data_IF_728687333080
#
_entry.id   IF_728687333080
#
_cell.length_a   1.000
_cell.length_b   1.000
_cell.length_c   1.000
_cell.angle_alpha   90.00
_cell.angle_beta   90.00
_cell.angle_gamma   90.00
#
_symmetry.space_group_name_H-M   'P 1'
#
loop_
_entity.id
_entity.type
_entity.pdbx_description
1 polymer ?
#
# COMPACT_ATOMS: atom_id res chain seq x y z
N UNK A 1 -2.10 -25.69 81.36
CA UNK A 1 -3.33 -26.14 80.53
C UNK A 1 -2.92 -25.20 79.39
N UNK A 2 -2.20 -26.16 78.66
CA UNK A 2 -2.07 -26.75 77.51
C UNK A 2 -2.90 -25.76 76.27
N UNK A 3 -2.37 -25.54 75.19
CA UNK A 3 -1.70 -26.45 74.03
C UNK A 3 -0.10 -25.86 73.84
N UNK A 4 0.33 -26.73 73.40
CA UNK A 4 1.96 -27.12 72.67
C UNK A 4 1.85 -27.10 70.93
N UNK A 5 3.13 -26.38 70.55
CA UNK A 5 4.20 -26.26 69.99
C UNK A 5 3.36 -27.13 67.97
N UNK A 6 4.14 -25.74 67.18
CA UNK A 6 5.09 -26.80 66.01
C UNK A 6 5.59 -26.09 65.30
N UNK A 7 6.87 -25.68 64.92
CA UNK A 7 7.50 -24.84 64.08
C UNK A 7 7.60 -25.36 62.58
N UNK A 8 7.82 -24.62 61.37
CA UNK A 8 7.32 -25.05 59.78
C UNK A 8 9.14 -24.80 59.78
N UNK A 9 9.54 -26.01 59.35
CA UNK A 9 10.92 -26.06 58.55
C UNK A 9 11.25 -26.00 57.57
N UNK A 10 12.30 -25.06 56.95
CA UNK A 10 13.08 -25.92 55.96
C UNK A 10 13.19 -24.86 54.77
N UNK A 11 14.21 -23.81 54.83
CA UNK A 11 14.86 -23.39 53.27
C UNK A 11 15.44 -24.96 52.52
N UNK A 12 15.30 -24.79 51.17
CA UNK A 12 16.21 -25.27 50.21
C UNK A 12 16.16 -24.76 49.00
N UNK A 13 17.57 -24.01 49.43
CA UNK A 13 18.11 -23.26 48.17
C UNK A 13 18.77 -24.84 47.29
N UNK A 14 17.68 -24.97 46.23
CA UNK A 14 17.83 -25.75 45.11
C UNK A 14 19.59 -25.02 44.54
N UNK A 15 20.80 -26.03 44.71
CA UNK A 15 22.52 -25.49 44.14
C UNK A 15 22.04 -26.49 42.69
N UNK A 16 22.09 -26.03 41.74
CA UNK A 16 22.90 -27.11 40.97
C UNK A 16 24.19 -27.33 40.37
N UNK A 17 23.87 -28.78 40.75
CA UNK A 17 25.30 -29.63 40.69
C UNK A 17 25.01 -30.47 39.60
N UNK A 18 26.06 -29.57 38.65
CA UNK A 18 26.40 -30.35 37.31
C UNK A 18 27.80 -31.59 37.74
N UNK A 19 27.24 -32.72 37.60
CA UNK A 19 27.82 -33.66 37.85
C UNK A 19 27.69 -34.76 36.41
N UNK A 20 29.21 -34.49 35.70
CA UNK A 20 29.08 -35.09 34.35
C UNK A 20 28.97 -36.82 34.48
N UNK A 21 28.46 -37.61 33.12
CA UNK A 21 29.00 -38.15 32.65
C UNK A 21 27.87 -38.90 31.68
N UNK A 22 27.91 -38.84 30.73
CA UNK A 22 27.59 -40.27 29.34
C UNK A 22 26.35 -39.86 28.73
N UNK A 23 26.45 -39.86 27.41
CA UNK A 23 25.21 -40.63 26.49
C UNK A 23 24.30 -39.07 26.33
N UNK A 24 24.47 -38.57 24.89
CA UNK A 24 23.68 -37.48 24.42
C UNK A 24 23.01 -38.73 23.25
N UNK A 25 21.80 -38.64 23.37
CA UNK A 25 20.82 -39.11 22.81
C UNK A 25 19.68 -38.11 23.61
N UNK A 26 18.68 -37.47 23.29
CA UNK A 26 17.19 -36.74 22.98
C UNK A 26 16.96 -36.25 24.17
N UNK A 27 17.75 -35.76 25.46
CA UNK A 27 17.25 -35.49 26.29
C UNK A 27 16.67 -34.00 26.73
N UNK A 28 17.55 -32.98 26.55
CA UNK A 28 17.59 -31.94 26.73
C UNK A 28 16.15 -31.01 26.20
N UNK A 29 15.71 -31.30 24.78
CA UNK A 29 14.85 -30.86 24.25
C UNK A 29 13.31 -31.34 25.36
N UNK A 30 13.14 -33.06 25.30
CA UNK A 30 12.49 -33.42 26.80
C UNK A 30 12.73 -32.76 27.62
N UNK A 31 13.07 -32.59 28.53
CA UNK A 31 13.65 -32.14 29.78
C UNK A 31 13.24 -30.35 29.70
N UNK A 32 13.16 -29.48 28.40
CA UNK A 32 13.12 -28.14 28.24
C UNK A 32 10.98 -28.00 28.12
N UNK A 33 10.37 -29.39 27.23
CA UNK A 33 9.42 -28.95 26.73
C UNK A 33 8.47 -29.42 28.42
N UNK A 34 9.00 -30.76 29.15
CA UNK A 34 8.60 -31.03 30.20
C UNK A 34 8.36 -29.79 31.15
N UNK A 35 9.33 -29.23 31.69
CA UNK A 35 9.58 -27.97 32.39
C UNK A 35 8.24 -26.72 31.71
N UNK A 36 8.11 -26.37 30.23
CA UNK A 36 7.27 -25.53 29.75
C UNK A 36 5.65 -26.39 30.35
N UNK A 37 5.57 -26.99 30.09
CA UNK A 37 4.04 -28.06 30.45
C UNK A 37 4.00 -28.02 32.26
N UNK A 38 5.07 -27.89 32.40
CA UNK A 38 5.19 -27.94 34.45
C UNK A 38 4.90 -26.40 34.69
N UNK A 39 5.21 -25.45 33.83
CA UNK A 39 5.05 -24.19 34.29
C UNK A 39 3.74 -23.80 33.88
N UNK A 40 2.97 -24.31 32.37
CA UNK A 40 1.30 -24.02 32.61
C UNK A 40 0.64 -24.83 33.07
N UNK A 41 1.07 -25.64 33.73
CA UNK A 41 -0.06 -26.27 34.54
C UNK A 41 -0.17 -25.50 36.06
N UNK A 42 1.13 -25.07 36.39
CA UNK A 42 1.52 -24.29 37.96
C UNK A 42 0.45 -22.69 37.61
N UNK A 43 0.99 -22.23 36.56
CA UNK A 43 0.14 -21.37 36.38
C UNK A 43 -1.16 -20.95 36.31
N UNK A 44 -1.91 -22.21 36.05
CA UNK A 44 -3.20 -22.55 36.08
C UNK A 44 -4.18 -22.87 37.14
N UNK A 45 -3.36 -23.43 37.98
CA UNK A 45 -3.65 -23.76 39.68
C UNK A 45 -3.63 -22.82 40.74
N UNK A 46 -2.81 -21.58 40.66
CA UNK A 46 -2.68 -20.49 41.05
C UNK A 46 -4.22 -19.79 41.52
N UNK A 47 -5.14 -19.41 40.33
CA UNK A 47 -5.96 -18.61 40.24
C UNK A 47 -7.19 -19.36 40.80
N UNK A 48 -7.50 -18.93 42.20
CA UNK A 48 -9.15 -18.86 43.15
C UNK A 48 -10.11 -18.33 42.13
N UNK A 49 -10.75 -19.11 41.61
CA UNK A 49 -12.09 -18.57 40.80
C UNK A 49 -12.30 -19.34 39.29
N UNK A 50 -12.08 -20.51 39.47
CA UNK A 50 -12.71 -21.22 37.80
C UNK A 50 -13.57 -21.97 37.97
N UNK A 51 -14.73 -21.63 38.63
CA UNK A 51 -16.32 -22.01 38.17
C UNK A 51 -16.75 -21.48 37.21
N UNK A 52 -16.40 -21.34 35.65
CA UNK A 52 -16.57 -20.67 34.64
C UNK A 52 -15.61 -21.00 33.91
N UNK A 53 -14.48 -21.66 33.71
CA UNK A 53 -13.71 -22.08 32.31
C UNK A 53 -14.35 -22.57 31.34
N UNK A 54 -14.80 -20.98 30.41
CA UNK A 54 -14.99 -21.71 29.00
C UNK A 54 -13.70 -22.19 28.25
N UNK A 55 -13.29 -22.67 27.41
CA UNK A 55 -11.97 -23.00 26.44
C UNK A 55 -10.85 -21.57 26.63
N UNK A 56 -10.14 -21.42 27.06
CA UNK A 56 -9.24 -20.83 26.59
C UNK A 56 -8.98 -20.55 25.15
N UNK A 57 -10.04 -19.76 24.52
CA UNK A 57 -9.91 -19.96 22.67
C UNK A 57 -8.71 -18.98 22.60
N UNK A 58 -7.13 -19.72 22.17
CA UNK A 58 -6.27 -19.09 21.82
C UNK A 58 -5.97 -17.60 21.53
N UNK A 59 -5.46 -16.77 21.86
CA UNK A 59 -4.94 -15.40 21.31
C UNK A 59 -6.26 -14.63 22.16
N UNK A 60 -7.07 -14.70 22.78
CA UNK A 60 -8.14 -13.79 23.92
C UNK A 60 -7.23 -13.10 24.89
N UNK A 61 -7.87 -12.08 25.69
CA UNK A 61 -7.09 -11.39 26.68
C UNK A 61 -8.22 -11.92 27.78
N UNK A 62 -8.07 -12.58 28.36
CA UNK A 62 -9.32 -13.23 29.70
C UNK A 62 -9.17 -11.89 30.86
N UNK A 63 -8.51 -11.34 30.69
CA UNK A 63 -8.80 -10.04 31.89
C UNK A 63 -9.59 -8.87 31.25
N UNK A 64 -10.10 -8.87 30.47
CA UNK A 64 -11.33 -7.73 30.29
C UNK A 64 -12.46 -8.77 29.90
N UNK A 65 -13.42 -7.23 30.67
CA UNK A 65 -14.73 -7.65 30.38
C UNK A 65 -15.21 -8.25 29.65
N UNK A 66 -14.94 -7.57 28.04
CA UNK A 66 -15.19 -8.33 26.97
C UNK A 66 -14.06 -8.60 26.05
N UNK A 67 -13.60 -9.80 26.20
CA UNK A 67 -12.56 -10.83 25.85
C UNK A 67 -12.83 -10.63 23.87
N UNK A 68 -13.81 -11.37 23.63
CA UNK A 68 -13.98 -11.47 22.63
C UNK A 68 -14.21 -9.99 21.64
N UNK A 69 -14.86 -8.78 21.96
CA UNK A 69 -14.65 -7.29 21.08
C UNK A 69 -13.30 -7.55 21.20
N UNK A 70 -12.34 -7.30 22.22
CA UNK A 70 -11.15 -6.82 21.91
C UNK A 70 -10.44 -8.25 21.15
N UNK A 71 -10.52 -9.35 20.96
CA UNK A 71 -10.04 -9.89 20.06
C UNK A 71 -10.57 -9.48 18.53
N UNK A 72 -11.80 -9.50 18.11
CA UNK A 72 -12.21 -8.72 17.05
C UNK A 72 -11.50 -7.51 16.56
N UNK A 73 -11.26 -6.48 17.41
CA UNK A 73 -10.49 -5.46 17.48
C UNK A 73 -8.98 -5.37 16.98
N UNK A 74 -8.55 -6.28 17.49
CA UNK A 74 -6.97 -7.00 16.89
C UNK A 74 -7.13 -7.52 15.88
N UNK A 75 -7.91 -8.85 15.42
CA UNK A 75 -8.08 -8.71 13.98
C UNK A 75 -8.34 -7.80 13.34
N UNK A 76 -9.22 -6.92 13.23
CA UNK A 76 -9.03 -5.10 12.36
C UNK A 76 -8.44 -4.68 12.32
N UNK A 77 -7.33 -4.67 13.22
CA UNK A 77 -5.99 -3.71 13.19
C UNK A 77 -5.19 -4.89 12.68
N UNK A 78 -4.93 -5.83 12.69
CA UNK A 78 -3.78 -6.73 11.89
C UNK A 78 -4.06 -6.92 10.36
N UNK A 79 -5.45 -6.76 10.17
CA UNK A 79 -5.88 -6.63 8.55
C UNK A 79 -5.89 -5.54 8.04
N UNK A 80 -5.74 -4.31 8.84
CA UNK A 80 -6.04 -2.96 8.62
C UNK A 80 -4.74 -2.43 8.52
N UNK A 81 -3.42 -3.24 9.11
CA UNK A 81 -2.02 -3.13 9.38
C UNK A 81 -1.65 -3.34 7.99
N UNK A 82 -1.81 -5.16 6.99
CA UNK A 82 -1.39 -5.11 5.95
C UNK A 82 -2.03 -4.28 4.58
N UNK A 83 -2.85 -3.88 4.89
CA UNK A 83 -3.98 -3.24 3.78
C UNK A 83 -2.99 -1.75 3.31
N UNK A 84 -2.99 -1.40 4.63
CA UNK A 84 -2.18 -0.05 4.89
C UNK A 84 -0.99 -0.07 4.58
N UNK A 85 -0.10 -1.21 4.35
CA UNK A 85 1.56 -1.36 3.94
C UNK A 85 0.89 -1.79 2.37
N UNK A 86 0.06 -2.42 1.88
CA UNK A 86 -0.22 -3.06 0.87
C UNK A 86 -0.78 -1.41 -0.23
N UNK A 87 -1.25 -0.52 0.26
CA UNK A 87 -1.70 0.35 -0.21
C UNK A 87 -0.69 1.43 -0.70
N UNK A 88 -0.01 1.31 0.65
CA UNK A 88 1.24 2.70 0.35
C UNK A 88 2.34 1.66 -0.76
N UNK A 89 2.50 0.68 -0.97
CA UNK A 89 3.08 0.71 -1.75
C UNK A 89 2.30 0.37 -3.62
N UNK A 90 0.90 0.63 -3.65
CA UNK A 90 0.62 0.44 -5.01
C UNK A 90 0.36 2.45 -5.26
N UNK A 91 0.30 3.07 -3.88
CA UNK A 91 0.67 4.59 -4.09
C UNK A 91 1.79 5.32 -4.18
N UNK A 92 2.92 4.29 -3.76
CA UNK A 92 4.20 5.20 -4.05
C UNK A 92 4.28 4.65 -5.75
N UNK A 93 3.92 3.66 -5.98
CA UNK A 93 3.76 3.03 -8.00
C UNK A 93 3.02 3.83 -8.46
N UNK A 94 1.86 4.06 -8.43
CA UNK A 94 1.02 5.49 -8.72
C UNK A 94 1.75 6.55 -9.07
N UNK A 95 2.75 6.95 -7.75
CA UNK A 95 3.37 9.01 -7.99
C UNK A 95 4.84 8.04 -9.13
N UNK A 96 5.40 6.84 -9.23
CA UNK A 96 6.24 6.82 -10.06
C UNK A 96 5.29 6.56 -11.82
N UNK A 97 4.67 6.07 -11.53
CA UNK A 97 3.82 6.17 -13.26
C UNK A 97 3.40 7.43 -13.49
N UNK A 98 2.79 8.08 -12.51
CA UNK A 98 2.17 9.70 -12.95
C UNK A 98 3.68 10.68 -13.29
N UNK A 99 5.14 10.05 -12.72
CA UNK A 99 6.11 11.10 -12.93
C UNK A 99 7.05 10.39 -14.44
N UNK A 100 6.54 9.26 -14.23
CA UNK A 100 6.30 8.74 -16.20
C UNK A 100 5.68 9.35 -17.19
N UNK A 101 4.38 9.53 -16.68
CA UNK A 101 3.66 9.80 -17.61
C UNK A 101 4.17 11.48 -18.28
N UNK A 102 4.71 12.60 -16.94
CA UNK A 102 5.28 13.45 -16.70
C UNK A 102 6.26 13.64 -17.87
N UNK A 103 6.95 12.88 -17.63
CA UNK A 103 8.19 12.37 -18.30
C UNK A 103 8.04 12.08 -20.03
N UNK A 104 6.85 11.41 -20.34
CA UNK A 104 6.11 11.43 -21.61
C UNK A 104 5.99 12.34 -22.30
N UNK A 105 5.12 13.66 -21.35
CA UNK A 105 4.63 14.83 -21.80
C UNK A 105 5.96 16.16 -21.79
N UNK A 106 6.38 15.72 -21.32
CA UNK A 106 7.83 16.47 -21.20
C UNK A 106 8.60 16.29 -22.76
N UNK A 107 8.39 15.20 -22.90
CA UNK A 107 9.34 14.54 -24.38
C UNK A 107 8.67 15.36 -25.43
N UNK A 108 6.92 15.06 -25.49
CA UNK A 108 6.26 15.90 -26.37
C UNK A 108 6.63 17.47 -26.59
N UNK A 109 6.63 18.24 -25.48
CA UNK A 109 7.15 19.67 -25.60
C UNK A 109 8.43 20.03 -25.97
N UNK A 110 9.34 18.54 -26.61
CA UNK A 110 10.43 18.65 -27.49
C UNK A 110 10.30 18.67 -28.94
N UNK A 111 9.10 18.68 -29.49
CA UNK A 111 8.95 18.69 -30.47
C UNK A 111 8.15 19.98 -31.07
N UNK A 112 8.81 20.87 -32.18
CA UNK A 112 9.14 22.05 -32.57
C UNK A 112 8.03 21.90 -34.43
N UNK A 113 8.02 23.38 -34.84
CA UNK A 113 7.42 23.32 -36.33
C UNK A 113 8.22 22.91 -36.91
N UNK A 114 10.09 22.36 -37.02
CA UNK A 114 10.98 21.66 -37.43
C UNK A 114 10.72 20.42 -37.74
N UNK A 115 10.07 20.07 -36.54
CA UNK A 115 10.10 18.62 -36.42
C UNK A 115 9.15 17.87 -37.54
N UNK A 116 9.63 16.99 -38.51
CA UNK A 116 8.62 15.88 -39.45
C UNK A 116 7.51 15.32 -39.16
N UNK A 117 5.91 15.54 -39.91
CA UNK A 117 5.01 14.58 -39.09
C UNK A 117 5.18 13.49 -38.77
N UNK A 118 6.30 12.85 -39.28
CA UNK A 118 6.45 11.83 -38.54
C UNK A 118 7.01 11.48 -37.07
N UNK A 119 8.11 12.71 -36.90
CA UNK A 119 8.61 12.18 -35.37
C UNK A 119 7.40 12.52 -34.69
N UNK A 120 6.70 13.65 -35.13
CA UNK A 120 5.29 14.53 -33.85
C UNK A 120 4.33 13.24 -34.14
N UNK A 121 3.76 12.74 -35.56
CA UNK A 121 2.91 11.12 -34.84
C UNK A 121 3.37 10.08 -34.28
N UNK A 122 4.94 10.34 -33.85
CA UNK A 122 5.48 8.75 -33.01
C UNK A 122 5.81 9.77 -31.88
N UNK A 123 5.79 10.67 -31.43
CA UNK A 123 5.44 11.19 -29.93
C UNK A 123 4.39 11.35 -29.46
N UNK A 124 3.39 11.74 -30.31
CA UNK A 124 2.17 11.13 -29.82
C UNK A 124 1.62 10.03 -29.36
N UNK A 125 2.07 8.93 -30.69
CA UNK A 125 1.98 7.77 -29.76
C UNK A 125 2.58 7.13 -28.62
N UNK A 126 3.85 7.62 -28.52
CA UNK A 126 4.60 6.98 -26.99
C UNK A 126 3.81 7.54 -26.11
N UNK A 127 3.52 8.90 -26.37
CA UNK A 127 2.02 9.57 -24.73
C UNK A 127 1.15 8.84 -24.70
N UNK A 128 0.39 8.40 -25.46
CA UNK A 128 -0.83 7.44 -25.90
C UNK A 128 -0.19 5.84 -25.42
N UNK A 129 0.51 5.66 -26.00
CA UNK A 129 1.26 4.48 -25.10
C UNK A 129 1.48 4.56 -23.77
N UNK A 130 2.27 5.58 -23.43
CA UNK A 130 2.51 5.68 -21.73
C UNK A 130 0.91 6.03 -20.85
N UNK A 131 0.41 6.38 -21.42
CA UNK A 131 -1.48 7.05 -21.11
C UNK A 131 -1.95 5.40 -20.45
N UNK A 132 -2.11 4.59 -21.47
CA UNK A 132 -2.90 3.57 -22.02
C UNK A 132 -2.37 2.28 -21.18
N UNK A 133 -0.86 2.38 -20.91
CA UNK A 133 -0.03 1.77 -20.01
C UNK A 133 -0.48 2.23 -18.52
N UNK A 134 -0.40 3.84 -18.41
CA UNK A 134 -1.17 3.56 -16.82
C UNK A 134 -3.11 3.45 -16.53
N UNK A 135 -3.40 3.38 -17.50
CA UNK A 135 -4.83 3.20 -17.42
C UNK A 135 -4.93 1.73 -17.05
N UNK A 136 -4.24 0.43 -17.91
CA UNK A 136 -4.22 -0.78 -17.94
C UNK A 136 -3.31 -0.80 -16.34
N UNK A 137 -2.36 -0.27 -15.78
CA UNK A 137 -1.89 -0.58 -14.55
C UNK A 137 -3.08 -0.08 -13.31
N UNK A 138 -3.70 0.63 -13.54
CA UNK A 138 -4.09 1.31 -12.32
C UNK A 138 -5.95 1.36 -12.67
N UNK A 139 -6.67 0.93 -13.56
CA UNK A 139 -8.14 1.01 -13.95
C UNK A 139 -8.82 -0.02 -12.84
N UNK A 140 -8.26 -1.73 -12.85
CA UNK A 140 -8.27 -2.84 -11.88
C UNK A 140 -7.87 -2.10 -10.32
N UNK A 141 -7.05 -1.19 -9.95
CA UNK A 141 -6.68 -0.86 -8.84
C UNK A 141 -7.74 -0.39 -8.14
N UNK A 142 -8.57 0.46 -9.18
CA UNK A 142 -9.22 1.61 -9.00
C UNK A 142 -10.68 1.13 -8.56
N UNK A 143 -11.02 0.31 -9.32
CA UNK A 143 -12.62 -0.16 -9.30
C UNK A 143 -12.68 -0.83 -7.79
N UNK A 144 -14.22 -1.13 -7.76
CA UNK A 144 -14.71 -1.51 -6.39
C UNK A 144 -14.56 -2.20 -5.38
N UNK A 145 -13.49 -3.41 -5.88
CA UNK A 145 -12.88 -3.85 -4.75
C UNK A 145 -11.33 -3.95 -5.32
N UNK A 146 -10.52 -2.97 -5.97
CA UNK A 146 -9.25 -2.88 -6.35
C UNK A 146 -8.37 -2.37 -4.79
N UNK A 147 -7.11 -2.39 -5.05
CA UNK A 147 -6.47 -2.11 -3.97
C UNK A 147 -6.47 -0.36 -3.49
N UNK A 148 -6.96 0.31 -4.81
CA UNK A 148 -6.98 1.64 -4.45
C UNK A 148 -8.23 1.77 -4.02
N UNK A 149 -9.46 1.17 -4.55
CA UNK A 149 -10.69 1.45 -4.06
C UNK A 149 -11.09 2.46 -3.05
N UNK A 150 -12.00 3.56 -3.51
CA UNK A 150 -12.33 4.94 -2.54
C UNK A 150 -11.13 5.71 -2.29
N UNK A 151 -9.34 5.46 -2.50
CA UNK A 151 -8.48 6.16 -2.52
C UNK A 151 -8.65 7.34 -3.43
N UNK A 152 -8.77 8.56 -2.72
CA UNK A 152 -9.38 9.76 -2.77
C UNK A 152 -8.42 10.21 -3.71
N UNK A 153 -7.00 10.03 -3.22
CA UNK A 153 -5.46 10.94 -3.40
C UNK A 153 -5.19 9.91 -5.45
N UNK A 154 -5.83 8.95 -5.40
CA UNK A 154 -5.62 7.92 -6.73
C UNK A 154 -6.96 8.45 -7.21
N UNK A 155 -7.93 8.68 -6.93
CA UNK A 155 -9.17 8.97 -8.03
C UNK A 155 -8.74 10.48 -9.00
N UNK A 156 -8.33 11.54 -8.19
CA UNK A 156 -8.26 12.69 -8.27
C UNK A 156 -6.74 12.03 -9.34
N UNK A 157 -6.06 11.67 -9.36
CA UNK A 157 -4.76 11.79 -9.96
C UNK A 157 -5.22 11.32 -11.71
N UNK A 158 -6.86 9.97 -11.12
CA UNK A 158 -6.94 9.54 -12.75
C UNK A 158 -7.34 10.68 -13.40
N UNK A 159 -8.74 11.49 -12.84
CA UNK A 159 -9.62 12.38 -13.56
C UNK A 159 -8.58 13.65 -14.03
N UNK A 160 -7.94 14.24 -12.67
CA UNK A 160 -7.23 15.26 -13.41
C UNK A 160 -6.29 14.98 -14.47
N UNK A 161 -5.03 14.01 -14.95
CA UNK A 161 -4.90 13.28 -16.11
C UNK A 161 -5.86 13.68 -17.01
N UNK A 162 -6.68 12.74 -17.08
CA UNK A 162 -7.69 12.58 -18.51
C UNK A 162 -8.40 13.90 -18.66
N UNK A 163 -8.61 14.38 -17.49
CA UNK A 163 -9.33 16.34 -18.44
C UNK A 163 -8.59 16.82 -18.78
N UNK A 164 -7.29 16.63 -18.50
CA UNK A 164 -6.06 17.35 -19.27
C UNK A 164 -6.22 17.05 -20.59
N UNK A 165 -6.15 15.75 -20.50
CA UNK A 165 -6.10 15.18 -22.47
C UNK A 165 -7.33 15.40 -22.88
N UNK A 166 -8.48 15.85 -22.27
CA UNK A 166 -9.89 16.19 -22.97
C UNK A 166 -10.00 17.41 -23.20
N UNK A 167 -9.16 18.20 -22.71
CA UNK A 167 -9.33 19.64 -22.31
C UNK A 167 -9.33 20.33 -23.88
N UNK A 168 -10.38 21.30 -24.41
CA UNK A 168 -10.19 21.84 -25.51
C UNK A 168 -9.73 22.79 -25.61
N UNK A 169 -9.00 23.60 -24.59
CA UNK A 169 -8.13 24.83 -24.48
C UNK A 169 -7.09 24.82 -25.08
N UNK A 170 -6.36 23.94 -25.01
CA UNK A 170 -5.14 23.74 -25.05
C UNK A 170 -4.47 24.09 -27.11
N UNK A 171 -3.87 25.21 -27.31
CA UNK A 171 -3.84 25.42 -28.59
C UNK A 171 -4.80 26.34 -29.29
N UNK A 172 -5.98 26.74 -28.56
CA UNK A 172 -6.76 27.43 -28.75
C UNK A 172 -7.15 28.77 -29.47
N UNK A 173 -5.52 29.85 -28.93
CA UNK A 173 -4.96 30.95 -29.92
C UNK A 173 -4.50 30.73 -30.81
N UNK A 174 -3.84 29.11 -31.18
CA UNK A 174 -3.26 29.44 -32.85
C UNK A 174 -4.47 28.33 -33.41
N UNK A 175 -5.64 28.26 -32.93
CA UNK A 175 -6.42 27.89 -34.26
C UNK A 175 -7.06 26.71 -33.77
N UNK A 176 -6.44 25.55 -32.40
CA UNK A 176 -6.52 24.03 -33.01
C UNK A 176 -7.19 23.84 -31.56
N UNK A 177 -7.94 23.39 -31.11
CA UNK A 177 -8.67 23.32 -29.68
C UNK A 177 -8.64 21.85 -28.89
N UNK A 178 -7.34 21.83 -28.84
CA UNK A 178 -6.66 20.43 -28.02
C UNK A 178 -6.75 19.43 -28.19
N UNK A 179 -5.97 18.40 -27.90
CA UNK A 179 -5.75 17.24 -28.61
C UNK A 179 -6.06 16.61 -29.19
N UNK A 180 -7.70 16.59 -28.95
CA UNK A 180 -9.15 15.87 -29.83
C UNK A 180 -9.09 16.13 -31.36
N UNK A 181 -9.07 17.84 -31.25
CA UNK A 181 -8.79 18.46 -32.95
C UNK A 181 -7.26 18.07 -33.49
N UNK A 182 -6.70 17.28 -32.52
CA UNK A 182 -5.72 16.72 -33.06
C UNK A 182 -5.55 15.28 -33.58
N UNK A 183 -6.81 14.35 -33.03
CA UNK A 183 -6.83 13.53 -33.49
C UNK A 183 -6.97 12.55 -32.15
N UNK A 184 -6.52 12.84 -31.01
CA UNK A 184 -6.30 11.71 -29.88
C UNK A 184 -8.07 11.60 -29.54
N UNK A 185 -8.22 10.88 -29.15
CA UNK A 185 -9.78 9.78 -28.97
C UNK A 185 -9.74 9.26 -27.59
N UNK A 186 -10.20 9.61 -26.75
CA UNK A 186 -10.22 8.40 -25.53
C UNK A 186 -11.62 7.85 -25.85
N UNK A 187 -11.57 6.38 -25.43
CA UNK A 187 -12.76 5.47 -25.91
C UNK A 187 -13.77 5.80 -24.24
N UNK A 188 -14.66 6.14 -24.06
CA UNK A 188 -15.57 6.43 -22.68
C UNK A 188 -15.78 5.18 -22.27
N UNK A 189 -15.53 3.89 -22.40
CA UNK A 189 -15.38 2.58 -21.90
C UNK A 189 -14.27 2.14 -21.33
N UNK A 190 -13.21 2.23 -22.29
CA UNK A 190 -12.27 1.47 -21.59
C UNK A 190 -10.96 2.61 -21.01
N UNK A 191 -11.49 4.14 -21.42
CA UNK A 191 -10.95 4.94 -21.00
C UNK A 191 -9.01 5.36 -21.40
N UNK A 192 -9.28 4.33 -22.86
CA UNK A 192 -7.84 4.68 -23.63
C UNK A 192 -7.72 5.22 -24.30
N UNK A 193 -6.57 5.90 -24.80
CA UNK A 193 -6.25 7.24 -25.63
C UNK A 193 -5.98 5.97 -27.04
N UNK A 194 -6.23 6.84 -27.98
CA UNK A 194 -6.12 6.31 -29.69
C UNK A 194 -5.34 7.96 -30.83
N UNK A 195 -4.55 7.18 -31.43
CA UNK A 195 -4.28 8.49 -32.45
C UNK A 195 -4.96 8.51 -34.02
N UNK A 196 -5.67 9.22 -34.26
CA UNK A 196 -6.49 9.47 -35.49
C UNK A 196 -5.41 9.91 -36.29
N UNK A 197 -4.65 9.12 -37.22
CA UNK A 197 -3.34 9.79 -37.97
C UNK A 197 -3.94 10.59 -38.87
N UNK A 198 -5.13 10.33 -39.57
CA UNK A 198 -5.44 11.21 -40.92
C UNK A 198 -5.85 12.46 -40.40
N UNK A 199 -6.53 12.78 -39.51
CA UNK A 199 -7.03 13.74 -38.52
C UNK A 199 -5.54 14.70 -38.64
N UNK A 200 -4.44 14.22 -37.69
CA UNK A 200 -3.30 14.98 -37.50
C UNK A 200 -2.87 15.50 -38.75
N UNK A 201 -3.01 14.49 -39.86
CA UNK A 201 -1.93 14.99 -41.04
C UNK A 201 -2.59 16.25 -41.99
N UNK A 202 -4.19 15.99 -41.34
CA UNK A 202 -4.91 17.29 -41.96
C UNK A 202 -4.57 18.34 -41.47
N UNK A 203 -5.11 18.48 -39.81
CA UNK A 203 -4.24 19.25 -39.11
C UNK A 203 -2.41 20.31 -39.18
N UNK A 204 -2.14 19.08 -39.44
CA UNK A 204 -0.58 19.19 -39.72
C UNK A 204 -0.21 20.40 -41.39
N UNK A 205 -0.78 19.64 -41.89
CA UNK A 205 -0.93 20.56 -43.65
C UNK A 205 -1.49 21.56 -43.78
N UNK A 206 -2.74 21.87 -42.73
CA UNK A 206 -3.47 22.59 -42.70
C UNK A 206 -2.83 23.98 -41.85
N UNK A 207 -2.22 23.79 -40.72
CA UNK A 207 -1.96 24.74 -39.94
C UNK A 207 -0.98 24.08 -38.81
N UNK A 208 0.00 23.92 -39.19
CA UNK A 208 1.20 23.02 -38.59
C UNK A 208 1.98 24.15 -37.45
N UNK A 209 2.06 25.36 -37.49
CA UNK A 209 1.99 26.19 -36.50
C UNK A 209 1.05 26.15 -35.00
N UNK A 210 -0.39 26.26 -35.23
CA UNK A 210 -1.39 26.22 -34.40
C UNK A 210 -1.33 24.36 -33.76
N UNK A 211 -0.78 23.53 -34.59
CA UNK A 211 -0.71 22.16 -33.98
C UNK A 211 0.45 21.78 -33.13
N UNK A 212 1.56 22.25 -33.38
CA UNK A 212 2.51 22.43 -32.75
C UNK A 212 2.50 22.76 -31.63
N UNK A 213 2.12 23.94 -31.44
CA UNK A 213 1.67 24.90 -30.11
C UNK A 213 0.54 24.67 -29.48
N UNK A 214 -0.35 23.46 -30.14
CA UNK A 214 -1.69 22.89 -29.21
C UNK A 214 -0.76 21.41 -28.51
N UNK A 215 0.78 21.00 -28.75
CA UNK A 215 0.88 19.73 -28.49
C UNK A 215 1.74 20.65 -27.49
N UNK A 216 2.81 21.42 -27.44
CA UNK A 216 3.25 22.60 -26.51
C UNK A 216 2.40 22.72 -25.16
N UNK A 217 1.47 23.55 -25.93
CA UNK A 217 0.52 24.15 -24.31
C UNK A 217 0.14 22.84 -23.56
N UNK A 218 -0.42 22.05 -24.51
CA UNK A 218 -0.86 20.45 -23.72
C UNK A 218 0.47 19.86 -23.24
N UNK A 219 1.15 19.36 -23.55
CA UNK A 219 2.57 18.98 -23.13
C UNK A 219 3.14 19.68 -21.32
N UNK A 220 3.24 21.23 -21.62
CA UNK A 220 3.80 21.93 -20.34
C UNK A 220 2.42 21.99 -19.32
N UNK A 221 1.05 21.94 -19.39
CA UNK A 221 -0.17 21.96 -18.67
C UNK A 221 -0.13 20.52 -18.02
N UNK A 222 -0.11 19.09 -18.78
CA UNK A 222 0.12 18.12 -18.58
C UNK A 222 0.87 17.88 -17.64
N UNK A 223 1.89 18.19 -17.65
CA UNK A 223 3.65 17.98 -17.27
C UNK A 223 3.15 18.54 -15.63
N UNK A 224 2.67 20.00 -15.81
CA UNK A 224 2.72 20.70 -14.52
C UNK A 224 1.72 19.76 -13.50
N UNK A 225 0.43 19.26 -14.48
CA UNK A 225 -0.84 18.94 -13.64
C UNK A 225 -0.09 17.59 -12.55
N UNK A 226 0.73 16.65 -13.38
CA UNK A 226 1.77 15.56 -12.94
C UNK A 226 2.15 15.71 -12.01
N UNK A 227 3.26 16.95 -12.35
CA UNK A 227 3.86 17.07 -10.90
C UNK A 227 3.12 17.74 -9.79
N UNK A 228 2.39 18.86 -9.92
CA UNK A 228 1.53 19.11 -8.54
C UNK A 228 0.48 17.95 -7.98
N UNK A 229 0.68 16.50 -8.85
CA UNK A 229 0.10 15.35 -8.03
C UNK A 229 0.73 14.90 -7.40
N UNK A 230 2.04 14.61 -7.13
CA UNK A 230 3.10 13.93 -6.93
C UNK A 230 4.04 15.54 -6.07
N UNK A 231 3.64 16.11 -5.91
CA UNK A 231 4.31 17.38 -5.01
C UNK A 231 4.24 17.50 -3.84
N UNK A 232 4.89 17.54 -2.99
CA UNK A 232 5.31 18.20 -1.30
C UNK A 232 3.58 18.66 -0.94
N UNK A 233 3.05 17.84 -0.28
CA UNK A 233 2.18 18.67 0.32
C UNK A 233 0.66 18.73 -0.59
N UNK A 234 1.13 17.51 -1.62
CA UNK A 234 -0.12 17.30 -2.51
C UNK A 234 -0.73 16.01 -2.43
N UNK A 235 -1.69 15.54 -3.23
CA UNK A 235 -2.60 14.30 -2.85
C UNK A 235 -1.80 13.01 -3.18
N UNK A 236 -0.87 12.68 -3.71
CA UNK A 236 0.08 11.41 -2.99
C UNK A 236 0.77 11.06 -2.28
N UNK A 237 1.36 12.50 -2.56
CA UNK A 237 2.67 13.29 -1.08
C UNK A 237 2.12 12.84 0.36
N UNK A 238 0.71 13.37 0.45
CA UNK A 238 0.15 13.61 1.60
C UNK A 238 -0.90 12.12 2.24
N UNK A 239 -1.57 11.40 1.16
CA UNK A 239 -1.65 9.87 1.39
C UNK A 239 -0.57 8.95 1.24
N UNK A 240 1.02 9.04 1.00
CA UNK A 240 1.68 8.30 1.44
C UNK A 240 2.39 8.48 2.56
N UNK A 241 2.55 9.97 3.20
CA UNK A 241 2.82 10.31 4.54
C UNK A 241 1.60 9.95 5.81
N UNK A 242 0.41 10.29 5.10
CA UNK A 242 -0.82 9.66 6.13
C UNK A 242 -0.65 7.89 6.32
N UNK A 243 -0.33 6.87 5.68
CA UNK A 243 0.06 5.64 5.73
C UNK A 243 0.99 5.22 6.46
N UNK A 244 2.17 6.14 6.28
CA UNK A 244 3.27 5.93 6.65
C UNK A 244 3.15 6.14 8.34
N UNK A 245 2.40 7.33 9.09
CA UNK A 245 2.19 7.31 9.91
C UNK A 245 1.46 6.19 10.69
N UNK A 246 0.48 5.67 9.60
CA UNK A 246 -0.46 5.00 10.54
C UNK A 246 0.11 3.63 10.80
N UNK A 247 1.25 3.32 9.46
CA UNK A 247 1.64 2.02 9.35
C UNK A 247 3.03 1.66 10.90
N UNK A 248 3.18 3.07 11.04
CA UNK A 248 4.77 3.52 11.86
C UNK A 248 4.00 3.74 13.35
N UNK A 249 2.47 3.81 13.47
CA UNK A 249 1.67 3.84 14.81
C UNK A 249 1.96 2.51 15.30
N UNK A 250 0.62 1.58 14.59
CA UNK A 250 0.52 0.02 14.31
C UNK A 250 1.54 -0.60 15.09
N UNK A 251 3.16 -0.67 14.02
CA UNK A 251 4.49 -1.20 14.59
C UNK A 251 4.68 -0.65 15.48
N UNK A 252 4.85 0.42 16.24
CA UNK A 252 5.34 0.52 17.63
C UNK A 252 4.69 0.48 18.69
N UNK A 253 3.26 0.29 18.44
CA UNK A 253 2.07 -0.06 19.39
C UNK A 253 1.72 -1.66 19.74
N UNK A 254 2.52 -2.23 18.32
CA UNK A 254 1.98 -3.96 18.23
C UNK A 254 1.75 -4.48 19.78
N UNK A 255 2.19 -4.32 20.33
CA UNK A 255 3.02 -5.42 21.82
C UNK A 255 2.04 -4.98 22.59
N UNK A 256 1.73 -3.60 22.89
CA UNK A 256 0.70 -3.05 23.48
C UNK A 256 -0.94 -3.28 23.15
N UNK A 257 -0.52 -2.75 21.95
CA UNK A 257 -2.18 -3.65 21.91
C UNK A 257 -2.40 -4.97 21.84
N UNK A 258 -1.43 -5.98 22.10
CA UNK A 258 -1.98 -7.01 21.47
C UNK A 258 -1.93 -7.64 23.21
N UNK A 259 -1.01 -6.79 24.14
CA UNK A 259 -1.47 -6.74 25.41
C UNK A 259 -2.61 -6.41 25.71
N UNK A 260 -3.33 -5.56 25.24
CA UNK A 260 -4.69 -4.93 25.57
C UNK A 260 -5.66 -6.01 25.04
N UNK A 261 -5.71 -6.49 23.66
CA UNK A 261 -6.65 -6.94 22.94
C UNK A 261 -6.90 -8.36 22.94
N UNK A 262 -5.57 -8.65 22.61
CA UNK A 262 -5.26 -9.92 22.46
C UNK A 262 -4.83 -10.61 21.12
N UNK A 263 -4.22 -11.04 20.46
CA UNK A 263 -3.55 -11.12 19.60
C UNK A 263 -4.12 -11.35 18.14
N UNK A 264 -5.65 -11.56 18.28
CA UNK A 264 -6.14 -11.49 17.01
C UNK A 264 -6.12 -12.59 16.20
N UNK A 265 -6.98 -12.63 15.03
CA UNK A 265 -6.38 -13.25 13.61
C UNK A 265 -5.48 -13.23 12.57
N UNK A 266 -4.90 -13.70 12.36
CA UNK A 266 -3.52 -12.79 11.56
C UNK A 266 -4.67 -12.52 10.10
N UNK A 267 -3.74 -11.28 9.42
CA UNK A 267 -4.32 -10.92 7.99
C UNK A 267 -4.57 -12.08 7.09
N UNK A 268 -5.36 -12.31 6.31
CA UNK A 268 -5.56 -13.01 4.71
C UNK A 268 -5.76 -12.34 3.61
N UNK A 269 -4.23 -11.95 3.60
CA UNK A 269 -4.43 -11.32 2.30
C UNK A 269 -4.88 -11.95 0.85
N UNK A 270 -5.22 -11.42 0.03
CA UNK A 270 -5.86 -11.81 -1.36
C UNK A 270 -4.27 -11.88 -1.93
N UNK A 271 -4.74 -12.01 -3.01
CA UNK A 271 -3.40 -12.58 -4.04
C UNK A 271 -2.76 -11.04 -4.48
N UNK A 272 -3.26 -9.66 -4.83
CA UNK A 272 -3.12 -8.39 -5.37
C UNK A 272 -2.46 -7.59 -3.58
N UNK A 273 -3.33 -7.55 -2.79
CA UNK A 273 -2.70 -7.33 -1.48
C UNK A 273 -1.04 -8.34 -1.20
N UNK A 274 -1.16 -9.39 -1.46
CA UNK A 274 0.01 -10.66 -1.06
C UNK A 274 1.13 -9.55 -1.53
N UNK A 275 0.93 -9.50 -3.22
CA UNK A 275 1.83 -8.99 -3.61
C UNK A 275 2.21 -7.60 -3.43
N UNK A 276 1.48 -6.36 -3.24
CA UNK A 276 1.57 -5.30 -3.09
C UNK A 276 2.44 -5.21 -1.61
N UNK A 277 1.97 -6.10 -0.58
CA UNK A 277 2.64 -5.98 0.59
C UNK A 277 4.26 -6.59 0.55
N UNK A 278 4.52 -7.54 -0.60
CA UNK A 278 6.07 -7.95 -1.19
C UNK A 278 6.50 -6.90 -1.24
N UNK A 279 6.09 -6.03 -2.28
CA UNK A 279 6.53 -4.82 -2.94
C UNK A 279 7.02 -3.59 -1.54
N UNK A 280 6.00 -3.60 -0.74
CA UNK A 280 6.26 -2.72 0.47
C UNK A 280 7.47 -3.40 1.17
N UNK A 281 7.57 -4.72 1.88
CA UNK A 281 8.28 -5.06 2.52
C UNK A 281 9.90 -5.05 1.62
N UNK A 282 9.92 -4.95 0.50
CA UNK A 282 11.40 -5.32 -0.46
C UNK A 282 11.58 -3.67 -0.35
N UNK A 283 10.63 -2.70 -0.23
CA UNK A 283 11.15 -0.91 -0.34
C UNK A 283 11.95 -1.12 1.44
N UNK A 284 11.68 -1.49 2.29
CA UNK A 284 12.13 -1.42 4.03
C UNK A 284 12.88 -1.96 4.42
N UNK A 285 13.43 -3.75 2.89
CA UNK A 285 15.08 -3.82 3.03
C UNK A 285 15.70 -3.26 2.32
N UNK A 286 15.64 -1.91 1.68
CA UNK A 286 16.81 -1.10 0.96
C UNK A 286 17.34 -0.42 1.97
N UNK A 287 17.09 -0.16 3.31
CA UNK A 287 17.69 0.77 4.29
C UNK A 287 17.85 -0.18 5.81
N UNK A 288 18.87 -0.96 5.18
CA UNK A 288 20.04 -1.99 6.18
C UNK A 288 20.97 -2.01 6.23
#
# INVERSE_FOLDING_TARGET
>A
MNITLTPIAGSSTAGISLAGAGGLDGSFLALLQRQVETLTASLLDALPGAAGAGSFVAGRNPLLADPESAYRMMTEINRREVAYQAEYAEMREMGSEVAALRGAADRLATLDETSSDTAIAAGIDDFVAAYNAWIDRFDEALAADGLLAGTQAATVAQWELEKSIESIFHGAAGGVRGMTALGIVIDPVSNRASLDRQQLAGVLAGNRSGAVGAIDDFAANFARSAELLNSDGNFIANRLANLSRVIDYIDRNKAALQMEFGLGDAARPNPEVARALAAYRAMGGAAG
#
